data_IF_495102461307
#
_entry.id   IF_495102461307
#
_cell.length_a   1.000
_cell.length_b   1.000
_cell.length_c   1.000
_cell.angle_alpha   90.00
_cell.angle_beta   90.00
_cell.angle_gamma   90.00
#
_symmetry.space_group_name_H-M   'P 1'
#
loop_
_entity.id
_entity.type
_entity.pdbx_description
1 polymer ?
#
# COMPACT_ATOMS: atom_id res chain seq x y z
N UNK A 1 27.97 -11.52 -9.95
CA UNK A 1 27.46 -10.96 -8.66
C UNK A 1 25.82 -10.60 -9.71
N UNK A 2 24.89 -10.45 -8.47
CA UNK A 2 23.39 -10.61 -9.16
C UNK A 2 23.34 -8.77 -9.99
N UNK A 3 22.49 -8.51 -10.66
CA UNK A 3 21.86 -7.29 -11.07
C UNK A 3 21.03 -6.67 -9.68
N UNK A 4 21.11 -5.18 -10.08
CA UNK A 4 20.92 -4.79 -8.80
C UNK A 4 18.62 -4.76 -8.77
N UNK A 5 18.09 -5.02 -7.64
CA UNK A 5 16.77 -5.23 -8.09
C UNK A 5 16.14 -4.07 -8.41
N UNK A 6 15.44 -4.08 -8.58
CA UNK A 6 14.42 -2.17 -9.44
C UNK A 6 14.03 -1.87 -7.91
N UNK A 7 13.95 -0.45 -7.95
CA UNK A 7 13.88 0.00 -7.21
C UNK A 7 13.04 -0.33 -6.20
N UNK A 8 13.24 0.03 -4.44
CA UNK A 8 12.96 -0.06 -3.48
C UNK A 8 11.28 0.66 -3.18
N UNK A 9 10.90 -0.09 -3.07
CA UNK A 9 9.19 0.54 -2.70
C UNK A 9 8.88 0.09 -1.12
N UNK A 10 7.29 0.97 -1.00
CA UNK A 10 6.56 1.09 0.09
C UNK A 10 5.09 0.64 0.25
N UNK A 11 5.07 0.20 0.79
CA UNK A 11 3.48 -0.23 0.74
C UNK A 11 2.44 0.02 2.27
N UNK A 12 1.59 0.55 2.54
CA UNK A 12 1.11 0.68 3.47
C UNK A 12 -0.23 0.03 3.90
N UNK A 13 -0.73 -0.84 4.81
CA UNK A 13 -1.98 -1.53 5.23
C UNK A 13 -2.74 -0.65 6.11
N UNK A 14 -3.44 0.57 5.61
CA UNK A 14 -4.35 1.13 6.34
C UNK A 14 -5.62 0.41 6.98
N UNK A 15 -6.12 0.05 8.31
CA UNK A 15 -7.00 -0.73 9.09
C UNK A 15 -7.62 0.49 10.09
N UNK A 16 -8.98 0.27 9.28
CA UNK A 16 -10.47 0.99 10.65
C UNK A 16 -10.36 0.18 11.25
N UNK A 17 -11.26 1.09 12.78
CA UNK A 17 -11.60 0.25 13.49
C UNK A 17 -12.44 -1.04 13.14
N UNK A 18 -13.27 -0.98 12.13
CA UNK A 18 -13.90 -2.59 11.94
C UNK A 18 -12.86 -3.57 11.50
N UNK A 19 -11.57 -3.32 11.34
CA UNK A 19 -10.66 -4.03 10.94
C UNK A 19 -10.58 -4.75 9.80
N UNK A 20 -11.17 -3.54 8.89
CA UNK A 20 -11.25 -3.30 7.19
C UNK A 20 -10.20 -2.60 6.44
N UNK A 21 -9.39 -2.58 5.31
CA UNK A 21 -8.11 -2.68 4.66
C UNK A 21 -8.81 -1.40 3.95
N UNK A 22 -8.20 -0.56 3.72
CA UNK A 22 -7.94 0.61 2.50
C UNK A 22 -6.90 0.22 1.33
N UNK A 23 -7.97 -0.04 -0.10
CA UNK A 23 -7.51 -0.22 -1.11
C UNK A 23 -7.49 0.82 -1.66
N UNK A 24 -6.75 0.90 -3.07
CA UNK A 24 -6.61 1.50 -3.73
C UNK A 24 -7.11 1.20 -5.41
N UNK A 25 -8.01 1.41 -6.35
CA UNK A 25 -7.97 1.29 -7.41
C UNK A 25 -6.98 2.09 -8.53
N UNK A 26 -6.50 1.07 -9.58
CA UNK A 26 -5.55 1.76 -9.78
C UNK A 26 -6.48 2.27 -11.29
N UNK A 27 -6.05 3.49 -12.20
CA UNK A 27 -6.33 3.88 -13.27
C UNK A 27 -5.82 2.87 -14.39
N UNK A 28 -7.09 2.70 -14.92
CA UNK A 28 -6.98 1.73 -16.01
C UNK A 28 -6.56 1.84 -17.44
N UNK A 29 -5.21 2.14 -17.18
CA UNK A 29 -4.37 2.91 -18.20
C UNK A 29 -3.40 1.67 -18.50
N UNK A 30 -3.54 0.81 -20.28
CA UNK A 30 -2.16 -0.13 -19.72
C UNK A 30 -0.84 0.45 -19.98
N UNK A 31 -0.48 1.50 -19.86
CA UNK A 31 0.97 1.87 -20.00
C UNK A 31 1.29 1.74 -18.26
N UNK A 32 0.79 1.97 -17.27
CA UNK A 32 1.01 1.43 -16.15
C UNK A 32 1.18 0.15 -15.48
N UNK A 33 1.84 -0.36 -14.46
CA UNK A 33 2.10 -1.76 -14.02
C UNK A 33 0.08 -2.10 -13.48
N UNK A 34 -0.17 -3.41 -13.48
CA UNK A 34 -1.31 -3.84 -12.89
C UNK A 34 -2.52 -2.55 -13.12
N UNK A 35 -2.73 -2.47 -14.43
CA UNK A 35 -3.72 -1.10 -14.57
C UNK A 35 -5.06 -1.94 -14.09
N UNK A 36 -6.29 -0.91 -13.82
CA UNK A 36 -7.65 -1.66 -13.13
C UNK A 36 -7.59 -2.54 -11.84
N UNK A 37 -6.35 -2.40 -11.37
CA UNK A 37 -6.54 -3.54 -10.69
C UNK A 37 -6.35 -2.48 -8.74
N UNK A 38 -6.82 -3.72 -7.76
CA UNK A 38 -6.96 -3.13 -6.41
C UNK A 38 -5.97 -3.25 -5.53
N UNK A 39 -4.97 -1.91 -5.00
CA UNK A 39 -3.77 -2.89 -4.11
C UNK A 39 -3.85 -1.61 -3.48
N UNK A 40 -2.56 -2.01 -2.28
CA UNK A 40 -2.29 -1.43 -1.06
C UNK A 40 -1.80 0.40 -1.93
N UNK A 41 -1.86 1.13 -1.16
CA UNK A 41 -1.22 2.95 -1.79
C UNK A 41 0.46 2.26 -0.89
N UNK A 42 0.92 3.40 -1.70
CA UNK A 42 2.26 2.82 -1.73
C UNK A 42 3.18 3.59 -2.54
N UNK A 43 4.50 3.79 -3.08
CA UNK A 43 5.50 4.06 -4.50
C UNK A 43 6.55 3.96 -4.01
N UNK A 44 7.57 4.32 -4.53
CA UNK A 44 8.97 4.36 -4.87
C UNK A 44 9.89 5.27 -3.65
N UNK A 45 10.61 4.85 -3.28
CA UNK A 45 11.86 5.50 -2.22
C UNK A 45 12.34 6.24 -3.92
N UNK A 46 12.73 7.71 -3.35
CA UNK A 46 13.50 8.46 -3.74
C UNK A 46 15.08 8.49 -3.00
N UNK A 47 16.18 8.91 -4.11
CA UNK A 47 17.56 9.01 -3.52
C UNK A 47 17.75 9.13 -1.99
N UNK A 48 18.27 8.67 -1.57
CA UNK A 48 18.51 9.26 0.16
C UNK A 48 17.25 8.82 0.92
N UNK A 49 15.97 8.43 0.32
CA UNK A 49 15.13 8.65 0.92
C UNK A 49 14.91 7.49 2.32
N UNK A 50 14.63 7.35 3.68
CA UNK A 50 14.77 6.07 4.15
C UNK A 50 13.05 5.91 3.83
N UNK A 51 12.85 4.33 3.98
CA UNK A 51 11.56 3.63 3.78
C UNK A 51 10.49 4.28 4.28
N UNK A 52 10.27 4.21 5.74
CA UNK A 52 9.62 4.71 6.46
C UNK A 52 9.04 6.47 6.41
N UNK A 53 9.99 6.77 5.54
CA UNK A 53 9.80 8.73 5.18
C UNK A 53 8.82 8.63 4.30
N UNK A 54 9.28 7.33 2.98
CA UNK A 54 8.45 7.36 1.60
C UNK A 54 7.74 6.91 2.17
N UNK A 55 6.76 6.24 3.16
CA UNK A 55 5.52 6.13 3.61
C UNK A 55 4.74 7.03 4.10
N UNK A 56 5.41 7.84 4.47
CA UNK A 56 4.42 9.30 4.76
C UNK A 56 4.62 10.14 3.97
N UNK A 57 5.53 10.16 3.38
CA UNK A 57 5.19 11.22 1.98
C UNK A 57 4.44 10.58 0.68
N UNK A 58 4.40 9.49 0.60
CA UNK A 58 3.25 8.78 -0.28
C UNK A 58 1.95 9.00 0.18
N UNK A 59 1.36 8.75 1.39
CA UNK A 59 0.44 8.91 1.83
C UNK A 59 -0.12 10.32 1.73
N UNK A 60 1.22 11.10 2.08
CA UNK A 60 0.53 12.85 2.19
C UNK A 60 0.02 13.11 0.41
N UNK A 61 1.23 12.78 -0.29
CA UNK A 61 1.06 12.73 -1.98
C UNK A 61 -0.11 12.52 -2.19
N UNK A 62 -0.73 11.28 -2.48
CA UNK A 62 -1.86 10.49 -2.60
C UNK A 62 -3.05 10.69 -2.44
N UNK A 63 -3.17 10.77 -1.40
CA UNK A 63 -4.54 10.29 -0.89
C UNK A 63 -4.99 11.98 0.60
N UNK A 64 -3.30 12.43 0.80
CA UNK A 64 -3.67 13.74 1.85
C UNK A 64 -3.59 13.10 2.96
N UNK A 65 -3.30 12.23 3.40
CA UNK A 65 -3.31 11.27 4.63
C UNK A 65 -1.74 12.16 5.65
N UNK A 66 -1.96 12.63 6.87
CA UNK A 66 -0.92 12.67 7.45
C UNK A 66 -0.85 11.66 8.14
N UNK A 67 0.17 10.68 8.23
CA UNK A 67 0.79 9.81 9.12
C UNK A 67 2.09 9.63 9.71
N UNK A 68 1.80 10.22 10.57
CA UNK A 68 3.49 10.16 11.23
C UNK A 68 4.25 9.18 11.27
N UNK A 69 6.19 9.17 11.38
CA UNK A 69 6.45 8.05 11.35
C UNK A 69 6.06 6.92 12.41
N UNK A 70 5.74 7.58 13.48
CA UNK A 70 5.23 6.87 14.69
C UNK A 70 4.05 5.96 15.00
N UNK A 71 3.42 6.53 13.96
CA UNK A 71 2.25 5.50 13.81
C UNK A 71 2.30 4.32 12.55
N UNK A 72 3.25 4.57 11.82
CA UNK A 72 3.69 2.97 11.08
C UNK A 72 4.77 2.32 11.62
N UNK A 73 3.94 0.94 11.49
CA UNK A 73 4.10 -0.31 12.35
C UNK A 73 4.62 -1.32 11.20
N UNK A 74 6.19 -1.55 10.83
CA UNK A 74 6.89 -2.64 10.62
C UNK A 74 6.07 -3.75 10.24
N UNK A 75 5.42 -4.26 9.18
CA UNK A 75 5.43 -5.69 8.83
C UNK A 75 6.30 -6.89 7.94
N UNK A 76 6.66 -6.01 7.29
CA UNK A 76 7.54 -7.07 6.46
C UNK A 76 8.63 -6.01 5.50
N UNK A 77 9.78 -6.66 5.24
CA UNK A 77 10.60 -6.19 3.71
C UNK A 77 10.73 -7.49 3.21
N UNK A 78 10.22 -7.45 1.98
CA UNK A 78 10.60 -8.48 1.39
C UNK A 78 10.92 -7.99 0.18
N UNK A 79 11.80 -9.22 -1.10
CA UNK A 79 12.05 -9.36 -1.81
C UNK A 79 11.40 -9.50 -3.07
N UNK A 80 10.81 -8.75 -3.87
CA UNK A 80 9.62 -9.30 -4.62
C UNK A 80 9.86 -9.52 -6.19
N UNK A 81 9.08 -9.96 -7.43
CA UNK A 81 9.73 -10.00 -8.51
C UNK A 81 9.63 -8.55 -9.04
N UNK A 82 9.17 -7.63 -8.64
CA UNK A 82 9.81 -6.13 -9.27
C UNK A 82 10.69 -5.26 -8.53
N UNK A 83 11.36 -5.50 -7.09
CA UNK A 83 11.98 -4.99 -6.31
C UNK A 83 11.94 -5.50 -4.69
N UNK A 84 12.64 -4.70 -4.04
CA UNK A 84 12.56 -4.42 -2.45
C UNK A 84 11.29 -3.69 -1.93
N UNK A 85 10.39 -4.90 -1.51
CA UNK A 85 9.11 -3.86 -0.76
C UNK A 85 9.44 -3.81 0.71
N UNK A 86 9.06 -2.58 1.20
CA UNK A 86 8.52 -2.79 2.27
C UNK A 86 7.22 -2.35 3.05
N UNK A 87 6.59 -3.18 3.98
CA UNK A 87 5.55 -3.19 4.15
C UNK A 87 5.27 -2.42 5.97
N UNK A 88 4.30 -1.57 6.19
CA UNK A 88 3.96 -0.98 7.30
C UNK A 88 2.73 -1.41 7.05
N UNK A 89 1.64 -1.14 8.30
CA UNK A 89 0.52 -0.87 8.58
C UNK A 89 0.48 0.43 9.94
N UNK A 90 -0.93 0.95 9.17
CA UNK A 90 -1.03 2.26 10.38
C UNK A 90 -2.82 2.02 11.09
N UNK A 91 -3.16 2.93 11.84
CA UNK A 91 -4.93 2.81 11.40
C UNK A 91 -5.50 4.02 10.99
N UNK A 92 -6.58 3.59 10.75
CA UNK A 92 -6.87 4.24 9.84
C UNK A 92 -8.13 5.12 10.47
N UNK A 93 -7.94 6.89 10.94
CA UNK A 93 -9.48 7.27 11.50
C UNK A 93 -10.20 8.48 11.10
N UNK A 94 -10.12 8.04 9.69
CA UNK A 94 -10.53 9.07 8.33
C UNK A 94 -11.48 7.72 7.82
N UNK A 95 -12.58 8.95 7.01
CA UNK A 95 -13.61 8.64 6.81
C UNK A 95 -13.01 8.72 5.38
N UNK A 96 -13.00 7.34 4.01
CA UNK A 96 -12.61 7.07 3.00
C UNK A 96 -12.83 8.29 2.38
N UNK A 97 -14.72 8.46 2.50
CA UNK A 97 -15.12 9.48 1.50
C UNK A 97 -14.30 10.97 1.42
N UNK A 98 -13.55 11.41 2.41
CA UNK A 98 -13.18 12.25 2.72
C UNK A 98 -11.86 12.81 1.94
N UNK A 99 -11.00 11.57 1.28
CA UNK A 99 -9.79 11.20 0.49
C UNK A 99 -9.77 11.79 -0.77
N UNK A 100 -9.23 12.08 -0.95
CA UNK A 100 -8.29 13.28 -2.59
C UNK A 100 -7.32 12.39 -3.18
N UNK A 101 -7.75 11.89 -4.26
CA UNK A 101 -6.77 10.78 -4.75
C UNK A 101 -6.01 11.92 -5.41
N UNK A 102 -4.86 12.04 -5.64
CA UNK A 102 -4.02 12.31 -6.85
C UNK A 102 -4.06 11.30 -8.10
N UNK A 103 -3.95 10.08 -8.10
CA UNK A 103 -3.73 9.24 -8.92
C UNK A 103 -4.59 8.13 -8.64
N UNK A 104 -5.13 7.28 -9.52
CA UNK A 104 -6.38 6.25 -9.43
C UNK A 104 -7.42 6.47 -9.57
N UNK A 105 -8.71 5.77 -9.35
CA UNK A 105 -9.77 5.77 -9.60
C UNK A 105 -10.65 6.16 -8.35
N UNK A 106 -10.22 5.24 -7.29
CA UNK A 106 -11.21 5.41 -5.94
C UNK A 106 -10.24 4.75 -4.71
N UNK A 107 -10.65 4.75 -4.04
CA UNK A 107 -10.41 4.47 -2.65
C UNK A 107 -11.09 3.31 -1.51
N UNK A 108 -11.67 2.66 -1.36
CA UNK A 108 -12.27 1.86 -0.45
C UNK A 108 -12.28 0.99 0.48
N UNK A 109 -12.66 0.74 1.62
CA UNK A 109 -12.57 0.00 2.52
C UNK A 109 -12.95 -1.67 2.68
N UNK A 110 -12.26 -2.35 2.47
CA UNK A 110 -12.60 -4.15 2.75
C UNK A 110 -12.47 -5.25 3.26
N UNK A 111 -13.47 -5.58 3.91
CA UNK A 111 -13.39 -6.56 5.06
C UNK A 111 -12.32 -7.48 4.92
N UNK A 112 -11.58 -8.56 5.66
CA UNK A 112 -11.22 -10.02 5.69
C UNK A 112 -11.48 -10.48 4.37
N UNK A 113 -12.42 -10.81 4.65
CA UNK A 113 -13.22 -11.69 3.74
C UNK A 113 -13.74 -11.70 2.51
N UNK A 114 -13.77 -10.12 2.33
CA UNK A 114 -13.82 -10.10 0.75
C UNK A 114 -12.20 -9.71 -0.28
N UNK A 115 -11.22 -9.36 0.72
CA UNK A 115 -10.09 -9.78 -0.17
C UNK A 115 -9.72 -11.08 -0.12
N UNK A 116 -10.35 -11.76 0.27
CA UNK A 116 -9.93 -13.05 0.47
C UNK A 116 -10.51 -13.86 -0.76
N UNK A 117 -11.32 -12.78 -1.38
CA UNK A 117 -11.90 -13.51 -2.50
C UNK A 117 -11.13 -13.13 -3.86
N UNK A 118 -10.76 -11.13 -3.86
CA UNK A 118 -10.32 -10.47 -4.63
C UNK A 118 -8.74 -11.26 -5.34
N UNK A 119 -8.04 -10.85 -6.46
CA UNK A 119 -7.02 -10.50 -7.20
C UNK A 119 -6.41 -9.29 -7.04
N UNK A 120 -5.53 -9.17 -6.37
CA UNK A 120 -5.08 -7.34 -6.43
C UNK A 120 -3.89 -7.88 -6.75
N UNK A 121 -3.41 -6.43 -6.98
CA UNK A 121 -2.57 -5.83 -8.04
C UNK A 121 -0.83 -5.77 -7.38
N UNK A 122 0.57 -6.02 -7.67
CA UNK A 122 1.29 -6.65 -7.22
C UNK A 122 1.13 -7.99 -6.78
N UNK A 123 1.64 -8.07 -5.10
CA UNK A 123 2.07 -9.60 -4.98
C UNK A 123 1.16 -8.91 -3.47
N UNK A 124 0.17 -7.93 -3.65
CA UNK A 124 -0.21 -7.70 -2.01
C UNK A 124 -1.35 -8.48 -1.99
N UNK A 125 -1.52 -9.57 -2.17
CA UNK A 125 -2.51 -10.28 -1.64
C UNK A 125 -1.87 -11.33 -0.94
N UNK A 126 -0.73 -12.10 -1.08
CA UNK A 126 -0.08 -12.36 -0.26
C UNK A 126 0.73 -12.08 1.31
N UNK A 127 0.75 -10.70 1.23
CA UNK A 127 1.31 -10.01 2.30
C UNK A 127 -0.29 -9.76 3.50
N UNK A 128 -1.01 -9.40 2.32
CA UNK A 128 -2.06 -9.13 3.41
C UNK A 128 -3.04 -10.50 4.08
N UNK A 129 -2.62 -11.32 2.99
CA UNK A 129 -3.02 -12.94 4.05
C UNK A 129 -2.00 -13.42 5.08
N UNK A 130 -0.69 -12.96 5.17
CA UNK A 130 -0.22 -12.87 6.41
C UNK A 130 -0.03 -11.93 6.73
N UNK A 131 -0.76 -11.26 6.82
CA UNK A 131 -0.99 -10.11 7.90
C UNK A 131 -2.31 -10.32 8.28
N UNK A 132 -3.67 -10.72 8.11
CA UNK A 132 -4.35 -10.61 8.20
C UNK A 132 -5.05 -11.90 9.22
N UNK A 133 -3.87 -13.15 8.76
CA UNK A 133 -3.83 -14.27 9.60
C UNK A 133 -3.23 -14.11 10.89
N UNK A 134 -1.92 -13.55 11.24
CA UNK A 134 -1.58 -12.73 12.13
C UNK A 134 -2.12 -12.47 13.09
N UNK A 135 -3.40 -11.78 12.77
CA UNK A 135 -4.37 -10.54 13.75
C UNK A 135 -4.47 -11.44 14.83
#
# INVERSE_FOLDING_TARGET
MSAAPGPAGVQVILVDPAGRVLLQLRDDDPAIPYPGTWCLPGGHLEDGELPVDCAVRELREEMGLDVPPAALHHVVSRQRSYGLEHTWWAALDVDPATIVLTEGQAVRLFSPEEIGTMTLGYEDGDVLADFLTGR
#
